data_IF_915400824412
#
_entry.id   IF_915400824412
#
_cell.length_a   1.000
_cell.length_b   1.000
_cell.length_c   1.000
_cell.angle_alpha   90.00
_cell.angle_beta   90.00
_cell.angle_gamma   90.00
#
_symmetry.space_group_name_H-M   'P 1'
#
loop_
_entity.id
_entity.type
_entity.pdbx_description
1 polymer ?
#
# COMPACT_ATOMS: atom_id res chain seq x y z
N UNK A 1 -15.31 9.15 28.49
CA UNK A 1 -14.57 9.31 27.05
C UNK A 1 -16.06 8.89 25.72
N UNK A 2 -15.75 9.74 24.60
CA UNK A 2 -16.94 8.53 23.48
C UNK A 2 -15.50 7.72 22.85
N UNK A 3 -16.00 6.96 22.05
CA UNK A 3 -15.01 5.76 20.91
C UNK A 3 -14.70 7.16 20.57
N UNK A 4 -15.14 8.04 19.85
CA UNK A 4 -14.68 9.15 18.82
C UNK A 4 -13.53 9.74 19.64
N UNK A 5 -13.83 10.17 20.76
CA UNK A 5 -12.74 10.61 21.36
C UNK A 5 -11.28 9.65 21.61
N UNK A 6 -11.52 8.42 21.99
CA UNK A 6 -10.83 7.96 21.80
C UNK A 6 -10.27 7.52 20.72
N UNK A 7 -10.52 7.31 19.57
CA UNK A 7 -10.00 7.45 18.37
C UNK A 7 -9.21 8.34 17.91
N UNK A 8 -9.82 9.36 18.57
CA UNK A 8 -9.18 10.63 17.82
C UNK A 8 -7.97 11.14 18.63
N UNK A 9 -7.60 10.16 20.60
CA UNK A 9 -6.60 10.42 20.98
C UNK A 9 -5.81 9.09 19.99
N UNK A 10 -6.33 8.05 20.12
CA UNK A 10 -5.14 7.15 19.43
C UNK A 10 -4.76 7.32 18.06
N UNK A 11 -5.41 7.93 17.16
CA UNK A 11 -5.39 8.58 16.23
C UNK A 11 -4.04 10.13 16.25
N UNK A 12 -3.71 10.25 17.50
CA UNK A 12 -3.08 11.29 17.35
C UNK A 12 -3.73 13.02 16.56
N UNK A 13 -5.25 12.37 16.29
CA UNK A 13 -6.04 14.05 15.59
C UNK A 13 -6.87 14.82 17.19
N UNK A 14 -7.55 15.82 16.55
CA UNK A 14 -8.17 16.25 17.40
C UNK A 14 -8.14 16.99 18.10
N UNK A 15 -8.79 18.05 18.89
CA UNK A 15 -8.43 18.93 20.23
C UNK A 15 -9.05 18.13 21.31
N UNK A 16 -8.21 17.42 22.14
CA UNK A 16 -8.23 17.05 23.10
C UNK A 16 -7.53 17.16 23.98
N UNK A 17 -7.66 17.24 25.28
CA UNK A 17 -7.07 17.89 26.50
C UNK A 17 -6.03 16.55 26.98
N UNK A 18 -5.00 17.07 27.43
CA UNK A 18 -3.34 16.50 27.55
C UNK A 18 -3.88 15.66 28.36
N UNK A 19 -4.22 15.88 29.76
CA UNK A 19 -4.83 14.94 30.43
C UNK A 19 -5.73 13.83 30.49
N UNK A 20 -6.39 14.16 29.10
CA UNK A 20 -7.53 13.36 28.84
C UNK A 20 -7.21 12.24 27.79
N UNK A 21 -5.97 12.60 27.50
CA UNK A 21 -5.19 12.10 26.42
C UNK A 21 -4.28 10.90 27.09
N UNK A 22 -3.57 11.37 27.98
CA UNK A 22 -2.96 10.50 28.99
C UNK A 22 -3.35 9.82 29.13
N UNK A 23 -4.36 9.99 30.12
CA UNK A 23 -5.47 8.41 30.95
C UNK A 23 -5.85 7.49 29.78
N UNK A 24 -6.29 8.15 28.29
CA UNK A 24 -6.86 6.99 27.34
C UNK A 24 -6.02 6.26 26.95
N UNK A 25 -4.38 6.84 26.42
CA UNK A 25 -2.88 6.22 26.27
C UNK A 25 -2.50 5.45 27.36
N UNK A 26 -3.17 5.50 28.58
CA UNK A 26 -2.24 4.39 29.79
C UNK A 26 -3.46 3.26 29.87
N UNK A 27 -4.66 4.05 29.84
CA UNK A 27 -5.70 2.41 29.96
C UNK A 27 -5.28 1.72 28.51
N UNK A 28 -5.34 2.46 26.90
CA UNK A 28 -4.88 1.49 25.91
C UNK A 28 -3.83 0.51 26.14
N UNK A 29 -2.94 1.38 26.88
CA UNK A 29 -1.80 0.29 27.31
C UNK A 29 -2.02 -1.11 28.44
N UNK A 30 -2.32 -0.97 29.19
CA UNK A 30 -2.78 -1.42 30.16
C UNK A 30 -3.95 -2.72 29.82
N UNK A 31 -4.51 -2.45 28.84
CA UNK A 31 -5.32 -3.34 28.60
C UNK A 31 -4.64 -3.92 27.25
N UNK A 32 -3.44 -3.75 26.57
CA UNK A 32 -3.16 -4.43 25.04
C UNK A 32 -3.76 -3.74 23.98
N UNK A 33 -4.48 -3.04 24.02
CA UNK A 33 -5.31 -2.37 23.05
C UNK A 33 -4.58 -1.99 21.89
N UNK A 34 -4.78 -2.58 20.88
CA UNK A 34 -3.91 -2.15 19.66
C UNK A 34 -5.13 -1.91 18.72
N UNK A 35 -5.23 -0.47 17.74
CA UNK A 35 -5.87 -0.13 16.95
C UNK A 35 -6.28 -1.27 15.64
N UNK A 36 -7.02 -2.13 14.97
CA UNK A 36 -7.35 -2.72 14.04
C UNK A 36 -6.77 -2.00 12.97
N UNK A 37 -5.86 -2.29 12.10
CA UNK A 37 -5.64 -2.09 10.86
C UNK A 37 -6.93 -2.10 9.79
N UNK A 38 -7.60 -3.41 9.74
CA UNK A 38 -8.22 -3.32 9.35
C UNK A 38 -9.88 -2.63 9.31
N UNK A 39 -10.08 -1.99 10.65
CA UNK A 39 -10.94 -1.15 11.07
C UNK A 39 -10.72 0.25 10.45
N UNK A 40 -9.32 0.52 10.75
CA UNK A 40 -8.98 1.84 9.63
C UNK A 40 -8.89 2.15 8.61
N UNK A 41 -8.80 0.90 7.89
CA UNK A 41 -8.64 0.86 6.23
C UNK A 41 -10.37 0.98 5.97
N UNK A 42 -11.39 0.14 6.34
CA UNK A 42 -12.64 0.34 6.44
C UNK A 42 -13.31 1.80 6.41
N UNK A 43 -12.65 2.35 7.26
CA UNK A 43 -13.22 3.86 7.79
C UNK A 43 -12.52 4.71 6.84
N UNK A 44 -11.25 4.80 6.52
CA UNK A 44 -10.61 5.53 5.42
C UNK A 44 -10.77 5.42 4.28
N UNK A 45 -11.14 4.17 3.50
CA UNK A 45 -11.60 3.49 2.34
C UNK A 45 -10.36 3.55 0.96
N UNK A 46 -9.37 3.26 2.21
CA UNK A 46 -7.69 3.19 1.82
C UNK A 46 -7.31 1.63 2.40
N UNK A 47 -6.82 0.94 1.31
CA UNK A 47 -6.53 -0.32 1.93
C UNK A 47 -4.80 -0.51 2.45
N UNK A 48 -4.03 1.02 2.14
CA UNK A 48 -2.88 1.09 2.25
C UNK A 48 -1.67 -0.35 1.29
N UNK A 49 -2.61 -0.86 0.37
CA UNK A 49 -1.65 -1.41 -0.73
C UNK A 49 -1.58 -0.48 -2.11
N UNK A 50 0.12 -0.27 -2.53
CA UNK A 50 0.42 -0.16 -3.31
C UNK A 50 1.36 -1.33 -4.30
N UNK A 51 0.94 -1.35 -5.45
CA UNK A 51 1.13 -2.25 -6.79
C UNK A 51 2.68 -1.57 -7.29
N UNK A 52 3.95 -2.75 -7.49
CA UNK A 52 4.36 -2.28 -8.37
C UNK A 52 4.49 -3.30 -9.63
N UNK A 53 4.59 -2.93 -10.39
CA UNK A 53 4.87 -3.67 -12.10
C UNK A 53 6.65 -3.82 -12.51
N UNK A 54 7.07 -4.75 -12.78
CA UNK A 54 8.22 -4.84 -13.43
C UNK A 54 8.36 -5.07 -15.22
N UNK A 55 9.06 -4.33 -15.65
CA UNK A 55 8.69 -5.15 -17.34
C UNK A 55 9.02 -6.45 -17.27
N UNK A 56 8.19 -6.99 -18.11
CA UNK A 56 8.81 -8.12 -18.87
C UNK A 56 10.25 -8.52 -19.74
N UNK A 57 11.00 -8.72 -19.10
CA UNK A 57 12.17 -9.37 -19.44
C UNK A 57 12.41 -10.67 -20.13
N UNK A 58 11.54 -11.42 -19.92
CA UNK A 58 11.80 -12.83 -20.73
C UNK A 58 10.82 -13.00 -22.39
N UNK A 59 11.76 -12.06 -22.77
CA UNK A 59 11.85 -11.89 -24.25
C UNK A 59 11.26 -13.09 -24.63
N UNK A 60 11.95 -14.26 -24.28
CA UNK A 60 12.39 -15.88 -24.69
C UNK A 60 10.87 -16.71 -24.34
N UNK A 61 10.17 -16.44 -23.92
CA UNK A 61 9.06 -16.84 -23.28
C UNK A 61 8.74 -18.02 -21.98
N UNK A 62 9.72 -18.50 -21.01
CA UNK A 62 10.04 -18.82 -19.63
C UNK A 62 9.07 -18.17 -18.97
N UNK A 63 7.65 -18.10 -18.96
CA UNK A 63 6.89 -17.42 -18.20
C UNK A 63 6.84 -15.87 -17.39
N UNK A 64 6.08 -16.10 -16.46
CA UNK A 64 6.31 -14.38 -15.93
C UNK A 64 6.92 -14.58 -14.78
N UNK A 65 8.32 -14.11 -14.85
CA UNK A 65 9.48 -13.65 -14.12
C UNK A 65 8.92 -12.85 -13.43
N UNK A 66 8.70 -12.83 -12.28
CA UNK A 66 8.19 -11.18 -11.33
C UNK A 66 9.27 -10.62 -11.16
N UNK A 67 10.89 -11.24 -11.39
CA UNK A 67 12.09 -10.07 -11.28
C UNK A 67 12.98 -10.72 -12.50
N UNK A 68 12.97 -9.23 -13.46
CA UNK A 68 13.69 -10.12 -14.70
C UNK A 68 15.42 -10.63 -14.00
N UNK A 69 16.06 -11.88 -14.94
CA UNK A 69 16.92 -12.33 -14.65
C UNK A 69 18.57 -11.89 -15.19
N UNK A 70 18.04 -10.92 -16.02
CA UNK A 70 18.95 -10.03 -16.83
C UNK A 70 18.96 -8.82 -15.92
N UNK A 71 19.98 -8.26 -15.26
CA UNK A 71 19.90 -6.66 -14.73
C UNK A 71 19.31 -6.87 -13.13
N UNK A 72 18.79 -8.33 -12.33
CA UNK A 72 18.38 -7.98 -11.09
C UNK A 72 18.90 -7.88 -9.81
N UNK A 73 19.82 -6.54 -10.23
CA UNK A 73 20.43 -6.00 -9.10
C UNK A 73 19.73 -4.69 -8.93
N UNK A 74 19.38 -4.08 -10.39
CA UNK A 74 18.82 -3.10 -10.75
C UNK A 74 17.51 -2.94 -9.75
N UNK A 75 16.52 -4.21 -10.38
CA UNK A 75 15.09 -3.99 -10.00
C UNK A 75 15.42 -4.56 -8.20
N UNK A 76 15.94 -5.22 -7.89
CA UNK A 76 16.03 -5.83 -6.55
C UNK A 76 16.84 -4.35 -5.70
N UNK A 77 17.21 -3.35 -5.78
CA UNK A 77 17.73 -2.20 -5.50
C UNK A 77 16.61 -1.43 -5.48
N UNK A 78 15.61 -1.47 -6.75
CA UNK A 78 14.49 -0.67 -6.79
C UNK A 78 13.19 -1.23 -5.71
N UNK A 79 12.92 -2.20 -5.84
CA UNK A 79 12.37 -3.29 -5.18
C UNK A 79 12.35 -2.86 -3.97
N UNK A 80 13.66 -2.78 -3.29
CA UNK A 80 14.16 -2.54 -1.70
C UNK A 80 14.26 -1.20 -0.94
N UNK A 81 14.09 -0.37 -2.55
CA UNK A 81 13.76 1.04 -2.10
C UNK A 81 12.62 1.32 -1.90
N UNK A 82 11.54 1.24 -2.73
CA UNK A 82 10.30 1.35 -2.83
C UNK A 82 9.15 0.46 -1.84
N UNK A 83 10.04 -0.58 -1.36
CA UNK A 83 9.51 -0.86 0.18
C UNK A 83 9.95 -0.94 1.48
N UNK A 84 11.41 -0.25 1.25
CA UNK A 84 11.61 0.88 2.71
C UNK A 84 10.40 2.39 2.71
N UNK A 85 10.44 2.76 1.35
CA UNK A 85 9.30 3.67 1.63
C UNK A 85 7.90 3.51 1.76
N UNK A 86 7.58 2.52 0.94
CA UNK A 86 5.90 1.99 1.68
C UNK A 86 5.93 1.72 3.10
N UNK A 87 6.58 1.27 3.16
CA UNK A 87 6.66 0.82 4.90
C UNK A 87 6.74 2.05 6.38
N UNK A 88 7.59 2.82 6.12
CA UNK A 88 7.68 4.30 6.63
C UNK A 88 5.92 5.16 6.33
N UNK A 89 6.17 5.16 5.22
CA UNK A 89 4.29 5.37 4.59
C UNK A 89 3.70 4.59 5.49
N UNK A 90 3.89 3.35 5.83
CA UNK A 90 2.48 2.49 6.44
C UNK A 90 1.84 2.02 5.29
N UNK A 91 2.54 1.90 4.24
CA UNK A 91 1.61 0.72 3.04
C UNK A 91 2.40 -0.59 2.66
N UNK A 92 1.60 -1.56 2.69
CA UNK A 92 2.43 -2.81 2.09
C UNK A 92 2.44 -2.61 0.95
N UNK A 93 3.91 -2.92 -0.16
CA UNK A 93 4.29 -3.04 -1.63
C UNK A 93 3.85 -4.50 -1.95
N UNK A 94 2.82 -4.41 -2.87
CA UNK A 94 2.90 -5.80 -4.02
C UNK A 94 3.81 -6.01 -5.25
N UNK A 95 4.05 -7.26 -5.52
CA UNK A 95 4.54 -7.37 -6.18
C UNK A 95 3.99 -7.58 -7.66
N UNK A 96 3.21 -7.28 -9.10
CA UNK A 96 2.29 -7.72 -9.84
C UNK A 96 2.86 -7.84 -10.81
N UNK A 97 2.30 -9.04 -11.51
CA UNK A 97 2.92 -9.32 -12.98
C UNK A 97 2.55 -8.17 -14.09
N UNK A 98 3.41 -8.36 -15.44
CA UNK A 98 3.18 -6.95 -16.39
C UNK A 98 1.39 -7.11 -17.15
N UNK A 99 1.06 -8.28 -16.92
CA UNK A 99 -0.30 -8.57 -17.29
C UNK A 99 -1.21 -8.39 -16.84
N UNK A 100 -1.32 -8.11 -15.74
CA UNK A 100 -2.00 -7.53 -14.65
C UNK A 100 -3.12 -6.76 -15.10
N UNK A 101 -4.48 -7.22 -14.64
CA UNK A 101 -6.02 -6.34 -15.59
C UNK A 101 -6.36 -5.40 -13.61
N UNK A 102 -7.17 -4.46 -14.53
CA UNK A 102 -7.64 -3.14 -13.87
C UNK A 102 -8.66 -4.19 -12.38
N UNK A 103 -9.46 -5.39 -13.22
CA UNK A 103 -10.33 -5.85 -11.73
C UNK A 103 -9.29 -6.39 -10.60
N UNK A 104 -8.39 -7.53 -11.49
CA UNK A 104 -7.47 -7.73 -10.27
C UNK A 104 -7.01 -6.50 -9.07
N UNK A 105 -6.63 -5.51 -9.79
CA UNK A 105 -5.83 -4.76 -8.98
C UNK A 105 -6.86 -3.80 -8.08
N UNK A 106 -8.50 -4.29 -8.27
CA UNK A 106 -8.97 -3.51 -7.43
C UNK A 106 -9.59 -4.76 -6.33
N UNK A 107 -9.47 -5.79 -6.73
CA UNK A 107 -9.86 -6.93 -5.81
C UNK A 107 -8.88 -7.47 -4.51
N UNK A 108 -7.38 -7.18 -5.59
CA UNK A 108 -6.39 -6.71 -4.31
C UNK A 108 -6.44 -5.55 -3.10
N UNK A 109 -7.33 -4.05 -3.43
CA UNK A 109 -7.82 -3.39 -2.97
C UNK A 109 -6.62 -2.41 -3.33
N UNK A 110 -5.52 -2.22 -4.35
CA UNK A 110 -4.56 -1.13 -4.58
C UNK A 110 -5.00 0.11 -4.41
N UNK A 111 -4.41 0.52 -3.80
CA UNK A 111 -4.84 2.65 -3.91
C UNK A 111 -3.93 3.14 -4.82
N UNK A 112 -2.73 2.55 -4.94
CA UNK A 112 -1.91 2.97 -6.21
C UNK A 112 -1.05 2.00 -6.91
N UNK A 113 -0.03 2.53 -7.91
CA UNK A 113 0.65 1.46 -8.49
C UNK A 113 1.95 1.86 -9.08
N UNK A 114 3.14 1.62 -8.93
CA UNK A 114 4.12 1.81 -9.80
C UNK A 114 4.57 1.36 -10.99
N UNK A 115 4.61 1.61 -12.30
CA UNK A 115 5.37 0.85 -12.86
C UNK A 115 6.75 1.31 -13.41
N UNK A 116 7.89 0.07 -13.25
CA UNK A 116 8.74 0.04 -13.65
C UNK A 116 9.35 -0.20 -15.40
N UNK A 117 9.83 1.09 -15.49
CA UNK A 117 10.26 1.28 -17.44
C UNK A 117 8.78 0.83 -17.90
N UNK A 118 7.92 2.10 -17.86
CA UNK A 118 6.63 1.55 -18.42
C UNK A 118 6.54 2.15 -19.77
N UNK A 119 6.32 1.00 -21.05
CA UNK A 119 6.03 1.12 -22.12
C UNK A 119 4.80 1.88 -23.25
N UNK A 120 4.34 2.14 -22.43
CA UNK A 120 2.53 2.49 -22.30
C UNK A 120 1.71 1.93 -23.14
N UNK A 121 2.22 0.54 -23.35
CA UNK A 121 1.34 -0.32 -23.80
C UNK A 121 0.56 -1.24 -22.58
N UNK A 122 0.65 -0.92 -21.24
CA UNK A 122 0.16 -1.58 -20.24
C UNK A 122 -1.06 -2.03 -20.13
N UNK A 123 -1.48 -2.93 -20.16
CA UNK A 123 -3.21 -3.40 -20.28
C UNK A 123 -4.46 -2.16 -19.06
N UNK A 124 -3.35 -2.31 -18.10
CA UNK A 124 -3.82 -1.29 -17.07
C UNK A 124 -4.10 -0.01 -17.07
N UNK A 125 -3.10 0.62 -17.99
CA UNK A 125 -2.88 1.98 -18.44
C UNK A 125 -4.07 2.30 -18.82
N UNK A 126 -4.77 1.53 -19.80
CA UNK A 126 -5.94 1.77 -21.07
C UNK A 126 -7.12 1.62 -20.35
N UNK A 127 -7.26 1.36 -18.83
CA UNK A 127 -8.42 1.01 -18.32
C UNK A 127 -8.84 2.70 -17.37
N UNK A 128 -9.67 2.57 -16.79
CA UNK A 128 -10.39 3.38 -15.83
C UNK A 128 -10.08 3.24 -14.75
N UNK A 129 -8.90 2.78 -14.47
CA UNK A 129 -8.19 2.23 -13.00
C UNK A 129 -6.91 3.15 -12.86
N UNK A 130 -6.93 4.27 -13.91
CA UNK A 130 -5.66 4.86 -14.17
C UNK A 130 -6.14 6.27 -13.51
N UNK A 131 -7.30 6.58 -14.11
CA UNK A 131 -8.30 7.67 -13.75
C UNK A 131 -8.71 7.91 -12.34
N UNK A 132 -8.44 7.06 -11.54
CA UNK A 132 -9.39 6.63 -9.88
C UNK A 132 -7.93 6.73 -8.92
N UNK A 133 -6.65 5.67 -9.49
CA UNK A 133 -5.75 5.72 -8.69
C UNK A 133 -4.59 6.53 -9.36
N UNK A 134 -3.65 6.75 -8.30
CA UNK A 134 -2.08 7.69 -8.70
C UNK A 134 -1.26 6.13 -9.13
N UNK A 135 -0.50 6.10 -10.35
CA UNK A 135 0.03 5.65 -10.93
C UNK A 135 1.52 6.29 -11.85
#
# INVERSE_FOLDING_TARGET
VSPTTVSHVLNGRGRVAPETRDRVLEVAQRLGYTASAHAQQLVTRRSRIIAIQMPDLDANGRGPALVPKSESEYFLELINGAAAAATDAKYALIVVSPGVDASSMRSFGVDGMIIVDPKGSEQFLQSSFADQYPV
#
